data_IF_174795197810
#
_entry.id   IF_174795197810
#
_cell.length_a   1.000
_cell.length_b   1.000
_cell.length_c   1.000
_cell.angle_alpha   90.00
_cell.angle_beta   90.00
_cell.angle_gamma   90.00
#
_symmetry.space_group_name_H-M   'P 1'
#
loop_
_entity.id
_entity.type
_entity.pdbx_description
1 polymer ?
#
# COMPACT_ATOMS: atom_id res chain seq x y z
N UNK A 1 -22.48 -9.37 2.34
CA UNK A 1 -21.79 -7.96 2.32
C UNK A 1 -20.47 -7.70 1.61
N UNK A 2 -20.09 -7.32 0.71
CA UNK A 2 -19.62 -7.07 -0.24
C UNK A 2 -18.90 -5.78 0.56
N UNK A 3 -17.86 -5.86 1.76
CA UNK A 3 -17.46 -4.68 2.02
C UNK A 3 -16.13 -4.01 1.48
N UNK A 4 -16.26 -2.83 0.65
CA UNK A 4 -15.19 -1.72 -0.19
C UNK A 4 -14.17 -1.60 0.78
N UNK A 5 -13.00 -2.16 0.15
CA UNK A 5 -11.68 -2.03 0.94
C UNK A 5 -11.13 -0.80 0.75
N UNK A 6 -11.63 0.25 0.06
CA UNK A 6 -12.02 1.57 0.26
C UNK A 6 -11.82 2.16 0.87
N UNK A 7 -13.10 1.80 1.28
CA UNK A 7 -14.20 2.17 2.28
C UNK A 7 -13.57 2.08 3.94
N UNK A 8 -12.86 1.22 3.74
CA UNK A 8 -12.59 0.15 5.19
C UNK A 8 -10.79 1.12 5.24
N UNK A 9 -10.44 1.51 4.40
CA UNK A 9 -9.11 1.59 4.56
C UNK A 9 -9.05 3.18 4.69
N UNK A 10 -10.02 4.06 4.24
CA UNK A 10 -10.10 5.55 4.92
C UNK A 10 -10.86 5.08 6.45
N UNK A 11 -11.49 4.33 6.96
CA UNK A 11 -11.89 4.52 8.10
C UNK A 11 -10.90 4.12 9.19
N UNK A 12 -10.31 2.82 8.94
CA UNK A 12 -8.78 2.72 9.38
C UNK A 12 -7.90 3.77 9.98
N UNK A 13 -7.66 4.65 8.54
CA UNK A 13 -6.91 5.37 8.57
C UNK A 13 -7.11 6.98 9.60
N UNK A 14 -8.35 7.01 9.34
CA UNK A 14 -9.06 8.26 9.85
C UNK A 14 -9.21 7.54 11.63
N UNK A 15 -9.36 6.36 11.94
CA UNK A 15 -9.47 6.47 13.04
C UNK A 15 -8.08 5.88 13.88
N UNK A 16 -7.23 5.65 12.80
CA UNK A 16 -5.50 5.55 13.39
C UNK A 16 -4.76 7.05 13.65
N UNK A 17 -5.26 7.83 12.39
CA UNK A 17 -4.65 9.39 13.13
C UNK A 17 -5.13 10.09 14.29
N UNK A 18 -6.60 9.84 14.53
CA UNK A 18 -7.65 10.29 15.91
C UNK A 18 -7.02 9.66 17.05
N UNK A 19 -6.87 8.47 17.17
CA UNK A 19 -5.99 7.61 17.90
C UNK A 19 -4.57 8.12 18.38
N UNK A 20 -4.29 8.51 17.49
CA UNK A 20 -2.74 8.73 17.85
C UNK A 20 -2.16 10.35 17.96
N UNK A 21 -3.69 11.54 17.53
CA UNK A 21 -3.72 12.28 18.39
C UNK A 21 -4.18 12.92 19.87
N UNK A 22 -5.46 11.42 19.81
CA UNK A 22 -5.88 11.55 21.40
C UNK A 22 -4.73 10.60 22.52
N UNK A 23 -3.79 9.77 21.98
CA UNK A 23 -2.79 9.49 22.69
C UNK A 23 -1.46 10.03 22.98
N UNK A 24 -1.17 11.29 22.14
CA UNK A 24 -0.12 12.30 22.31
C UNK A 24 -0.91 12.99 23.10
N UNK A 25 -1.82 13.17 22.74
CA UNK A 25 -2.71 14.59 23.66
C UNK A 25 -2.61 13.97 25.39
N UNK A 26 -3.08 12.82 25.70
CA UNK A 26 -3.32 12.45 27.08
C UNK A 26 -1.53 11.80 27.63
N UNK A 27 -0.80 11.52 27.15
CA UNK A 27 0.81 11.68 27.42
C UNK A 27 1.67 12.86 27.53
N UNK A 28 0.97 13.69 26.98
CA UNK A 28 1.74 15.06 27.11
C UNK A 28 0.72 15.78 28.49
N UNK A 29 -0.62 15.33 28.42
CA UNK A 29 -1.39 16.27 29.35
C UNK A 29 -0.82 15.46 30.90
N UNK A 30 -0.61 13.65 30.87
CA UNK A 30 -0.81 13.25 32.08
C UNK A 30 0.80 12.52 32.59
N UNK A 31 1.48 12.86 31.58
CA UNK A 31 3.00 12.69 32.03
C UNK A 31 3.28 11.18 31.89
N UNK A 32 2.14 10.33 31.57
CA UNK A 32 1.96 8.68 31.67
C UNK A 32 2.12 7.45 30.90
N UNK A 33 3.82 7.45 30.17
CA UNK A 33 3.16 6.88 28.95
C UNK A 33 2.90 5.62 29.15
N UNK A 34 2.80 4.90 30.48
CA UNK A 34 2.71 3.53 30.56
C UNK A 34 1.21 3.37 30.69
N UNK A 35 0.66 4.77 31.21
CA UNK A 35 -0.98 3.76 31.13
C UNK A 35 -1.50 4.33 29.93
N UNK A 36 -0.88 5.09 28.97
CA UNK A 36 -1.97 5.51 27.68
C UNK A 36 -0.94 4.79 26.77
N UNK A 37 -0.34 3.90 26.97
CA UNK A 37 0.34 2.96 26.01
C UNK A 37 -0.38 1.91 25.08
N UNK A 38 -1.68 2.00 25.74
CA UNK A 38 -2.69 1.07 25.16
C UNK A 38 -3.21 1.67 23.48
N UNK A 39 -3.50 3.25 23.61
CA UNK A 39 -4.02 3.95 22.61
C UNK A 39 -3.37 4.18 21.61
N UNK A 40 -1.89 4.32 21.61
CA UNK A 40 -0.66 3.95 20.64
C UNK A 40 -0.74 2.43 20.08
N UNK A 41 -1.24 1.14 20.82
CA UNK A 41 -1.09 0.06 20.54
C UNK A 41 -2.32 0.08 19.31
N UNK A 42 -3.97 0.44 19.50
CA UNK A 42 -4.64 0.95 18.90
C UNK A 42 -4.40 1.39 17.87
N UNK A 43 -3.68 2.35 17.77
CA UNK A 43 -3.12 3.27 16.69
C UNK A 43 -2.41 2.33 15.95
N UNK A 44 -1.31 1.64 16.31
CA UNK A 44 -0.49 1.05 15.19
C UNK A 44 -1.43 0.12 14.97
N UNK A 45 -2.22 -0.76 15.41
CA UNK A 45 -3.11 -2.14 15.20
C UNK A 45 -3.88 -1.70 13.65
N UNK A 46 -4.24 -0.06 13.19
CA UNK A 46 -4.66 0.26 12.72
C UNK A 46 -3.88 0.92 11.53
N UNK A 47 -2.82 1.06 11.67
CA UNK A 47 -1.58 1.44 10.99
C UNK A 47 -1.06 0.26 9.92
N UNK A 48 -0.66 -1.06 10.86
CA UNK A 48 -0.47 -2.34 10.24
C UNK A 48 -0.96 -2.92 8.72
N UNK A 49 -2.66 -2.92 8.85
CA UNK A 49 -3.17 -3.48 7.60
C UNK A 49 -2.99 -2.39 6.32
N UNK A 50 -2.91 -1.10 6.68
CA UNK A 50 -2.78 0.03 5.68
C UNK A 50 -1.18 -0.18 4.61
N UNK A 51 0.01 -0.54 5.76
CA UNK A 51 1.14 -0.67 5.47
C UNK A 51 0.81 -1.86 4.07
N UNK A 52 0.46 -2.85 4.73
CA UNK A 52 0.41 -4.23 4.57
C UNK A 52 -0.26 -3.82 3.02
N UNK A 53 -1.40 -3.16 2.68
CA UNK A 53 -1.86 -2.97 1.97
C UNK A 53 -0.99 -2.57 0.41
N UNK A 54 -0.24 -1.08 1.46
CA UNK A 54 0.51 -0.26 0.39
C UNK A 54 1.76 -1.43 0.06
N UNK A 55 2.29 -2.07 0.09
CA UNK A 55 3.48 -2.51 -0.14
C UNK A 55 2.71 -3.95 -0.87
N UNK A 56 1.83 -4.52 -1.00
CA UNK A 56 1.06 -5.65 -1.98
C UNK A 56 0.83 -4.43 -3.39
N UNK A 57 0.34 -3.36 -2.86
CA UNK A 57 0.20 -2.56 -4.18
C UNK A 57 1.60 -2.24 -4.95
N UNK A 58 2.59 -1.68 -4.26
CA UNK A 58 4.05 -1.21 -4.86
C UNK A 58 4.30 -2.45 -5.40
N UNK A 59 4.17 -3.70 -5.02
CA UNK A 59 4.89 -4.95 -5.67
C UNK A 59 4.14 -4.89 -6.80
N UNK A 60 2.97 -5.40 -7.14
CA UNK A 60 1.79 -5.36 -8.12
C UNK A 60 2.49 -4.66 -8.79
N UNK A 61 2.55 -3.75 -9.20
CA UNK A 61 3.27 -2.03 -9.69
C UNK A 61 4.53 -2.73 -10.20
N UNK A 62 5.75 -2.83 -9.21
CA UNK A 62 6.91 -3.08 -10.10
C UNK A 62 7.26 -4.75 -10.49
N UNK A 63 6.08 -5.56 -10.62
CA UNK A 63 5.46 -6.57 -11.39
C UNK A 63 5.01 -6.15 -12.70
N UNK A 64 4.02 -5.27 -12.90
CA UNK A 64 3.87 -4.97 -13.95
C UNK A 64 4.35 -4.30 -15.17
N UNK A 65 5.62 -3.19 -14.05
CA UNK A 65 6.56 -2.81 -14.71
C UNK A 65 7.68 -3.75 -15.56
N UNK A 66 7.99 -4.49 -14.93
CA UNK A 66 9.54 -5.62 -15.48
C UNK A 66 7.93 -6.47 -16.47
N UNK A 67 7.30 -7.02 -16.95
CA UNK A 67 6.14 -7.77 -17.81
C UNK A 67 5.65 -6.81 -18.75
N UNK A 68 5.75 -5.36 -18.73
CA UNK A 68 5.62 -4.41 -19.62
C UNK A 68 7.14 -4.16 -20.41
N UNK A 69 8.13 -4.26 -20.11
CA UNK A 69 9.69 -3.90 -19.89
C UNK A 69 9.75 -5.55 -20.69
N UNK A 70 9.32 -6.32 -20.31
CA UNK A 70 9.79 -7.88 -21.26
C UNK A 70 9.04 -7.97 -22.44
N UNK A 71 7.92 -7.82 -22.24
CA UNK A 71 7.23 -7.31 -23.43
C UNK A 71 7.61 -6.64 -24.66
N UNK A 72 7.98 -5.43 -23.85
CA UNK A 72 8.41 -4.24 -25.21
C UNK A 72 9.95 -4.94 -25.66
N UNK A 73 11.59 -5.86 -24.78
CA UNK A 73 11.74 -5.91 -25.32
C UNK A 73 12.05 -7.40 -26.42
N UNK A 74 10.56 -8.02 -25.94
CA UNK A 74 10.61 -9.51 -26.75
C UNK A 74 9.62 -9.10 -28.49
N UNK A 75 9.09 -7.66 -28.30
CA UNK A 75 8.55 -7.21 -29.45
C UNK A 75 10.08 -6.71 -30.38
N UNK A 76 10.60 -6.37 -29.70
CA UNK A 76 12.04 -5.48 -30.20
C UNK A 76 12.79 -6.60 -30.61
N UNK A 77 12.80 -7.91 -30.12
CA UNK A 77 13.74 -9.13 -30.59
C UNK A 77 13.16 -9.83 -31.93
N UNK A 78 11.54 -10.16 -31.82
CA UNK A 78 11.23 -10.33 -33.38
C UNK A 78 11.50 -9.83 -34.18
N UNK A 79 12.71 -10.04 -35.07
CA UNK A 79 12.53 -9.19 -36.22
C UNK A 79 11.52 -9.70 -37.01
N UNK A 80 11.20 -8.66 -37.40
CA UNK A 80 10.16 -7.99 -38.31
C UNK A 80 10.18 -9.12 -39.76
N UNK A 81 9.64 -10.44 -39.84
CA UNK A 81 9.67 -11.62 -41.22
C UNK A 81 9.47 -10.18 -41.94
N UNK A 82 10.78 -9.18 -42.87
CA UNK A 82 10.70 -9.23 -43.53
C UNK A 82 10.93 -10.02 -44.63
N UNK A 83 9.49 -10.42 -45.19
CA UNK A 83 9.04 -10.98 -46.73
C UNK A 83 8.98 -10.39 -48.05
N UNK A 84 11.08 -10.52 -48.08
CA UNK A 84 11.31 -9.69 -49.28
C UNK A 84 11.86 -11.10 -49.88
N UNK A 85 10.80 -11.57 -50.29
CA UNK A 85 10.83 -12.60 -51.04
C UNK A 85 9.58 -13.20 -51.78
N UNK A 86 9.09 -12.43 -52.74
CA UNK A 86 8.57 -13.26 -54.10
C UNK A 86 7.85 -11.99 -54.78
N UNK A 87 8.15 -11.49 -55.87
CA UNK A 87 8.17 -11.97 -57.45
C UNK A 87 9.05 -11.14 -58.30
#
# INVERSE_FOLDING_TARGET
MIFDKALLRTVLLSVGVVAMVIGIYQTLFFNDLAANYWIFMIAMFCWMPLLYWRQQERLAAKVAEEEARLAKQNRAKTPAKSNRKRR
#
